data_IF_173246039452
#
_entry.id   IF_173246039452
#
_cell.length_a   1.000
_cell.length_b   1.000
_cell.length_c   1.000
_cell.angle_alpha   90.00
_cell.angle_beta   90.00
_cell.angle_gamma   90.00
#
_symmetry.space_group_name_H-M   'P 1'
#
loop_
_entity.id
_entity.type
_entity.pdbx_description
1 polymer ?
#
# COMPACT_ATOMS: atom_id res chain seq x y z
N UNK A 1 -35.45 2.38 -19.68
CA UNK A 1 -36.19 2.91 -20.81
C UNK A 1 -37.41 2.34 -21.16
N UNK A 2 -38.63 2.75 -21.55
CA UNK A 2 -40.18 2.01 -21.88
C UNK A 2 -40.58 2.38 -22.80
N UNK A 3 -41.15 2.01 -23.63
CA UNK A 3 -42.09 2.16 -25.18
C UNK A 3 -43.40 3.16 -24.19
N UNK A 4 -43.66 4.49 -25.10
CA UNK A 4 -44.48 5.44 -24.93
C UNK A 4 -45.48 5.30 -25.67
N UNK A 5 -45.25 5.42 -27.50
CA UNK A 5 -46.40 5.19 -28.53
C UNK A 5 -45.88 4.37 -29.74
N UNK A 6 -46.59 3.96 -30.27
CA UNK A 6 -45.87 3.97 -31.67
C UNK A 6 -46.93 4.35 -32.47
N UNK A 7 -46.48 4.86 -33.93
CA UNK A 7 -47.41 4.97 -34.99
C UNK A 7 -46.83 3.99 -36.49
N UNK A 8 -48.19 3.46 -37.11
CA UNK A 8 -47.92 2.87 -37.89
C UNK A 8 -47.88 3.75 -39.51
N UNK A 9 -46.89 3.59 -40.30
CA UNK A 9 -47.01 3.84 -41.20
C UNK A 9 -46.65 5.52 -41.34
N UNK A 10 -46.77 6.37 -40.30
CA UNK A 10 -46.81 7.74 -40.24
C UNK A 10 -45.08 7.97 -39.91
N UNK A 11 -44.12 8.36 -40.55
CA UNK A 11 -43.03 8.72 -40.39
C UNK A 11 -42.84 10.48 -39.91
N UNK A 12 -43.37 11.00 -40.27
CA UNK A 12 -43.99 12.78 -40.20
C UNK A 12 -44.52 12.77 -38.61
N UNK A 13 -45.39 11.94 -38.22
CA UNK A 13 -46.01 12.51 -36.78
C UNK A 13 -44.86 11.96 -35.94
N UNK A 14 -44.34 10.90 -35.99
CA UNK A 14 -43.37 10.18 -34.99
C UNK A 14 -41.93 10.58 -34.73
N UNK A 15 -41.65 11.61 -36.17
CA UNK A 15 -40.31 12.61 -35.80
C UNK A 15 -40.98 13.70 -35.39
N UNK A 16 -42.23 14.16 -35.55
CA UNK A 16 -42.26 15.66 -34.97
C UNK A 16 -43.04 15.01 -33.43
N UNK A 17 -43.52 14.42 -33.07
CA UNK A 17 -43.92 13.73 -31.27
C UNK A 17 -42.09 14.04 -30.75
N UNK A 18 -41.41 13.23 -31.32
CA UNK A 18 -40.12 12.61 -30.69
C UNK A 18 -39.57 14.51 -30.86
N UNK A 19 -39.59 15.34 -32.01
CA UNK A 19 -38.94 16.67 -31.49
C UNK A 19 -39.67 17.45 -30.36
N UNK A 20 -40.91 17.24 -30.09
CA UNK A 20 -42.03 17.71 -29.28
C UNK A 20 -40.87 17.47 -27.96
N UNK A 21 -40.63 16.17 -27.47
CA UNK A 21 -40.22 15.55 -26.25
C UNK A 21 -38.88 16.25 -26.28
N UNK A 22 -38.35 16.43 -27.24
CA UNK A 22 -37.02 16.94 -27.24
C UNK A 22 -37.05 18.29 -26.53
N UNK A 23 -37.50 18.96 -27.42
CA UNK A 23 -38.10 20.61 -26.93
C UNK A 23 -38.48 20.81 -25.57
N UNK A 24 -38.92 19.58 -25.08
CA UNK A 24 -39.61 19.66 -23.48
C UNK A 24 -38.75 18.93 -22.28
N UNK A 25 -37.47 18.64 -23.41
CA UNK A 25 -36.21 18.50 -22.20
C UNK A 25 -36.46 16.55 -22.17
N UNK A 26 -37.47 15.82 -22.65
CA UNK A 26 -37.73 14.66 -22.65
C UNK A 26 -36.56 13.73 -23.30
N UNK A 27 -35.77 13.10 -22.77
CA UNK A 27 -34.90 12.44 -23.56
C UNK A 27 -35.57 10.71 -23.96
N UNK A 28 -35.64 11.08 -25.48
CA UNK A 28 -36.63 10.11 -25.93
C UNK A 28 -35.72 9.58 -27.43
N UNK A 29 -35.83 8.21 -27.86
CA UNK A 29 -35.52 7.58 -28.94
C UNK A 29 -36.45 7.14 -29.44
N UNK A 30 -36.67 7.71 -30.87
CA UNK A 30 -37.33 7.22 -31.68
C UNK A 30 -36.61 6.12 -32.91
N UNK A 31 -37.54 4.88 -32.99
CA UNK A 31 -36.51 3.70 -33.85
C UNK A 31 -37.91 3.33 -34.89
N UNK A 32 -37.12 2.95 -36.13
CA UNK A 32 -38.47 1.87 -36.86
C UNK A 32 -37.99 0.57 -36.64
N UNK A 33 -39.90 -0.17 -36.43
CA UNK A 33 -39.64 -1.71 -35.60
C UNK A 33 -40.66 -2.13 -37.13
N UNK A 34 -40.08 -2.66 -38.05
CA UNK A 34 -40.97 -3.00 -39.15
C UNK A 34 -41.64 -1.88 -39.87
N UNK A 35 -43.32 -2.00 -39.60
CA UNK A 35 -44.17 -0.85 -40.31
C UNK A 35 -44.31 0.26 -39.60
N UNK A 36 -44.03 0.00 -38.37
CA UNK A 36 -44.32 0.94 -37.04
C UNK A 36 -43.02 1.79 -36.38
N UNK A 37 -43.16 3.12 -36.63
CA UNK A 37 -42.31 4.03 -35.36
C UNK A 37 -42.31 4.32 -34.01
N UNK A 38 -41.55 2.98 -33.16
CA UNK A 38 -41.59 3.23 -31.90
C UNK A 38 -40.86 4.72 -31.71
N UNK A 39 -41.72 5.07 -30.62
CA UNK A 39 -40.85 6.14 -29.39
C UNK A 39 -40.82 5.71 -28.24
N UNK A 40 -39.47 5.62 -27.32
CA UNK A 40 -38.75 4.91 -26.38
C UNK A 40 -38.40 6.02 -25.16
N UNK A 41 -38.84 6.27 -24.13
CA UNK A 41 -38.72 7.34 -22.96
C UNK A 41 -36.98 6.41 -22.46
N UNK A 42 -35.88 7.03 -22.35
CA UNK A 42 -35.03 6.86 -21.54
C UNK A 42 -35.21 6.35 -20.01
N UNK A 43 -35.46 7.83 -19.57
CA UNK A 43 -36.07 8.01 -18.57
C UNK A 43 -37.12 7.19 -17.63
N UNK A 44 -37.20 6.61 -16.70
CA UNK A 44 -38.76 6.12 -16.02
C UNK A 44 -39.15 7.47 -15.62
N UNK A 45 -38.45 8.11 -14.66
CA UNK A 45 -38.93 9.11 -13.81
C UNK A 45 -39.80 10.64 -15.33
N UNK A 46 -39.46 10.31 -16.77
CA UNK A 46 -40.17 11.61 -17.07
C UNK A 46 -41.23 10.57 -17.88
N UNK A 47 -41.47 9.48 -17.60
CA UNK A 47 -42.36 8.90 -18.28
C UNK A 47 -44.12 9.57 -18.30
N UNK A 48 -44.10 10.37 -16.98
CA UNK A 48 -45.56 10.57 -16.88
C UNK A 48 -46.00 12.22 -17.20
N UNK A 49 -44.94 12.71 -17.60
CA UNK A 49 -44.72 13.92 -18.35
C UNK A 49 -44.66 14.09 -19.86
N UNK A 50 -43.83 12.94 -20.42
CA UNK A 50 -44.31 11.99 -21.63
C UNK A 50 -45.14 11.87 -21.59
N UNK A 51 -45.81 10.82 -21.14
CA UNK A 51 -47.12 10.59 -21.64
C UNK A 51 -49.26 11.98 -21.52
N UNK A 52 -48.20 12.85 -20.79
CA UNK A 52 -49.32 14.09 -21.23
C UNK A 52 -49.07 14.80 -22.28
N UNK A 53 -47.51 15.11 -22.55
CA UNK A 53 -47.39 15.70 -23.86
C UNK A 53 -47.56 14.65 -24.90
N UNK A 54 -47.43 13.38 -25.16
CA UNK A 54 -47.92 12.89 -26.31
C UNK A 54 -49.52 13.24 -26.04
N UNK A 55 -50.04 12.88 -25.41
CA UNK A 55 -51.47 13.06 -25.14
C UNK A 55 -51.92 14.13 -26.10
N UNK A 56 -51.49 15.07 -25.56
CA UNK A 56 -51.61 16.70 -25.54
C UNK A 56 -51.01 16.47 -27.43
N UNK A 57 -50.16 16.37 -27.87
CA UNK A 57 -50.05 16.20 -29.76
C UNK A 57 -50.85 15.26 -30.21
N UNK A 58 -51.30 14.03 -29.58
CA UNK A 58 -52.48 13.42 -30.05
C UNK A 58 -53.47 13.92 -29.98
N UNK A 59 -54.11 14.44 -29.73
CA UNK A 59 -55.28 15.01 -29.39
C UNK A 59 -55.47 16.43 -30.84
N UNK A 60 -54.28 16.85 -31.31
CA UNK A 60 -54.33 18.15 -32.63
C UNK A 60 -52.98 17.79 -32.99
N UNK A 61 -52.30 17.05 -33.66
CA UNK A 61 -51.17 17.23 -34.17
C UNK A 61 -50.82 18.30 -35.32
N UNK A 62 -51.84 19.33 -35.63
CA UNK A 62 -51.13 19.77 -36.63
C UNK A 62 -51.34 21.48 -35.87
N UNK A 63 -51.81 21.33 -34.57
CA UNK A 63 -52.16 22.93 -33.93
C UNK A 63 -50.55 23.66 -34.44
N UNK A 64 -50.90 24.93 -34.79
CA UNK A 64 -49.94 25.46 -34.75
C UNK A 64 -48.88 25.75 -33.92
N UNK A 65 -49.04 25.25 -32.83
CA UNK A 65 -47.73 25.52 -31.38
C UNK A 65 -46.98 24.24 -32.28
N UNK A 66 -46.92 23.56 -33.18
CA UNK A 66 -46.41 22.26 -33.05
C UNK A 66 -45.54 22.24 -34.44
N UNK A 67 -45.94 23.52 -35.26
CA UNK A 67 -45.34 24.11 -36.43
C UNK A 67 -44.10 24.38 -36.17
N UNK A 68 -43.33 24.67 -35.37
CA UNK A 68 -41.56 24.84 -35.47
C UNK A 68 -41.08 23.82 -34.75
N UNK A 69 -41.89 22.54 -34.05
CA UNK A 69 -41.00 21.96 -32.83
C UNK A 69 -39.55 21.56 -33.86
N UNK A 70 -40.04 21.05 -34.99
CA UNK A 70 -38.55 20.03 -35.81
C UNK A 70 -37.59 20.87 -36.02
N UNK A 71 -37.84 22.26 -36.10
CA UNK A 71 -36.58 23.09 -36.41
C UNK A 71 -36.28 23.48 -35.10
N UNK A 72 -36.95 23.65 -33.90
CA UNK A 72 -36.29 24.07 -32.69
C UNK A 72 -35.25 22.99 -31.48
N UNK A 73 -36.25 21.51 -31.95
CA UNK A 73 -35.53 20.30 -31.64
C UNK A 73 -34.20 19.82 -32.57
N UNK A 74 -34.22 20.20 -33.94
CA UNK A 74 -33.14 20.44 -34.79
C UNK A 74 -31.74 21.11 -34.02
N UNK A 75 -32.46 22.76 -33.70
CA UNK A 75 -31.29 23.75 -33.04
C UNK A 75 -30.89 22.90 -31.66
N UNK A 76 -31.62 22.52 -31.04
CA UNK A 76 -31.28 21.88 -29.98
C UNK A 76 -30.40 20.70 -29.86
N UNK A 77 -30.75 20.12 -30.90
CA UNK A 77 -29.65 19.23 -31.01
C UNK A 77 -28.20 19.32 -31.83
N UNK A 78 -28.36 20.24 -32.82
CA UNK A 78 -27.41 20.69 -32.92
C UNK A 78 -26.42 21.90 -31.97
N UNK A 79 -26.94 22.50 -31.05
CA UNK A 79 -26.03 23.05 -29.90
C UNK A 79 -25.82 22.37 -29.05
N UNK A 80 -26.35 20.90 -28.76
CA UNK A 80 -25.87 19.75 -27.49
C UNK A 80 -24.79 19.09 -28.46
N UNK A 81 -24.48 18.58 -29.93
CA UNK A 81 -23.46 18.07 -30.45
C UNK A 81 -22.51 19.41 -30.70
N UNK A 82 -22.73 20.74 -31.24
CA UNK A 82 -21.83 21.39 -31.04
C UNK A 82 -20.87 21.78 -29.32
N UNK A 83 -21.63 21.54 -28.50
CA UNK A 83 -21.26 21.49 -27.31
C UNK A 83 -20.40 20.05 -27.15
N UNK A 84 -20.79 18.90 -27.69
CA UNK A 84 -20.32 17.96 -27.71
C UNK A 84 -18.63 17.43 -27.94
N UNK A 85 -18.96 18.21 -29.59
CA UNK A 85 -17.46 18.15 -29.92
C UNK A 85 -16.76 19.34 -29.22
N UNK A 86 -17.22 20.17 -28.83
CA UNK A 86 -16.61 21.29 -28.11
C UNK A 86 -15.85 20.55 -26.90
N UNK A 87 -16.51 20.13 -26.26
CA UNK A 87 -15.64 19.25 -24.84
C UNK A 87 -14.53 18.53 -25.52
N UNK A 88 -15.43 17.64 -26.47
CA UNK A 88 -14.34 16.26 -27.06
C UNK A 88 -12.90 17.06 -27.11
N UNK A 89 -13.04 18.38 -28.45
CA UNK A 89 -11.76 18.77 -28.55
C UNK A 89 -10.85 19.26 -27.68
N UNK A 90 -11.15 20.07 -26.59
CA UNK A 90 -10.89 20.42 -25.28
C UNK A 90 -10.38 19.36 -24.42
N UNK A 91 -10.60 18.40 -24.53
CA UNK A 91 -10.23 17.15 -23.55
C UNK A 91 -9.26 16.55 -24.37
N UNK A 92 -9.03 16.22 -25.67
CA UNK A 92 -8.04 15.92 -26.73
C UNK A 92 -6.94 17.09 -27.20
N UNK A 93 -7.37 18.51 -26.67
CA UNK A 93 -6.00 19.16 -26.86
C UNK A 93 -5.36 18.70 -25.13
N UNK A 94 -6.18 18.78 -24.32
CA UNK A 94 -5.79 18.96 -22.98
C UNK A 94 -4.51 17.55 -22.88
N UNK A 95 -5.28 16.28 -23.34
CA UNK A 95 -4.57 15.11 -23.69
C UNK A 95 -2.98 15.09 -24.20
N UNK A 96 -3.23 16.08 -25.39
CA UNK A 96 -2.05 16.27 -26.54
C UNK A 96 -1.02 17.53 -25.83
N UNK A 97 -1.97 18.31 -24.93
CA UNK A 97 -0.56 19.26 -24.24
C UNK A 97 0.04 18.41 -22.95
N UNK A 98 -0.36 17.50 -22.14
CA UNK A 98 -0.21 16.41 -21.22
C UNK A 98 1.12 16.07 -21.88
N UNK A 99 0.47 15.06 -22.96
CA UNK A 99 1.89 14.30 -23.51
C UNK A 99 3.17 15.11 -24.29
N UNK A 100 2.72 16.00 -24.97
CA UNK A 100 3.99 17.19 -24.95
C UNK A 100 5.05 17.93 -23.97
N UNK A 101 4.01 17.61 -22.73
CA UNK A 101 5.10 18.35 -21.29
C UNK A 101 5.81 17.04 -21.41
N UNK A 102 5.20 15.54 -21.18
CA UNK A 102 5.34 14.32 -20.41
C UNK A 102 6.54 14.18 -21.68
N UNK A 103 7.06 14.70 -22.44
CA UNK A 103 8.55 14.08 -23.12
C UNK A 103 9.37 15.64 -23.11
N UNK A 104 9.52 16.49 -22.87
CA UNK A 104 10.06 17.41 -22.67
C UNK A 104 11.01 17.18 -21.69
N UNK A 105 12.66 17.44 -21.77
CA UNK A 105 13.85 16.94 -21.18
C UNK A 105 14.00 18.16 -19.80
N UNK A 106 13.25 18.69 -18.81
CA UNK A 106 13.46 19.60 -17.76
C UNK A 106 14.07 18.94 -16.29
N UNK A 107 14.78 19.01 -15.47
CA UNK A 107 15.20 18.70 -14.54
C UNK A 107 13.69 18.26 -13.77
N UNK A 108 13.61 16.80 -13.46
CA UNK A 108 12.54 16.25 -12.53
C UNK A 108 12.85 16.09 -11.35
N UNK A 109 12.18 16.30 -10.44
CA UNK A 109 12.60 16.23 -8.85
C UNK A 109 12.27 14.60 -8.98
N UNK A 110 11.27 13.78 -9.68
CA UNK A 110 10.97 12.46 -9.80
C UNK A 110 12.13 11.69 -10.38
N UNK A 111 12.79 12.14 -11.13
CA UNK A 111 14.13 11.34 -11.18
C UNK A 111 14.92 11.41 -10.62
N UNK A 112 15.21 12.71 -9.98
CA UNK A 112 16.09 12.69 -8.67
C UNK A 112 15.99 12.24 -7.31
N UNK A 113 14.16 11.48 -6.99
CA UNK A 113 13.80 10.69 -5.91
C UNK A 113 14.61 9.35 -6.49
N UNK A 114 14.08 9.21 -7.64
CA UNK A 114 14.52 7.59 -8.14
C UNK A 114 15.63 7.37 -8.27
N UNK A 115 16.97 8.19 -8.50
CA UNK A 115 18.06 8.31 -8.36
C UNK A 115 18.94 7.72 -7.27
N UNK A 116 18.03 8.69 -6.23
CA UNK A 116 18.15 8.98 -4.96
C UNK A 116 18.03 7.38 -3.96
N UNK A 117 17.11 7.22 -4.51
CA UNK A 117 16.13 5.61 -3.58
C UNK A 117 17.00 4.25 -4.43
N UNK A 118 17.68 4.51 -5.88
CA UNK A 118 18.69 3.37 -6.19
C UNK A 118 19.77 3.48 -5.85
N UNK A 119 20.14 4.63 -5.18
CA UNK A 119 21.55 5.02 -4.51
C UNK A 119 21.64 4.07 -3.59
N UNK A 120 20.51 4.63 -2.69
CA UNK A 120 20.18 3.82 -1.08
C UNK A 120 20.09 2.57 -0.78
N UNK A 121 19.17 2.00 -1.99
CA UNK A 121 19.63 0.78 -2.05
C UNK A 121 20.23 0.14 -2.37
N UNK A 122 21.43 0.86 -3.21
CA UNK A 122 22.67 0.37 -3.85
C UNK A 122 23.67 -0.24 -2.59
N UNK A 123 23.86 1.54 -1.45
CA UNK A 123 24.88 1.49 -0.45
C UNK A 123 23.68 0.69 0.65
N UNK A 124 22.57 0.10 0.53
CA UNK A 124 22.15 -0.55 1.87
C UNK A 124 22.46 -2.16 1.79
N UNK A 125 22.70 -2.55 0.19
CA UNK A 125 23.29 -3.90 -0.14
C UNK A 125 24.79 -4.07 0.29
N UNK A 126 25.57 -3.22 0.61
CA UNK A 126 27.31 -2.87 0.19
C UNK A 126 27.26 -2.86 2.07
N UNK A 127 26.50 -2.10 2.73
CA UNK A 127 26.54 -2.27 4.50
C UNK A 127 25.21 -2.63 5.02
N UNK A 128 25.06 -3.93 4.72
CA UNK A 128 24.24 -4.77 5.33
C UNK A 128 25.32 -5.75 5.55
N UNK A 129 25.73 -6.05 7.02
CA UNK A 129 26.50 -6.50 8.15
C UNK A 129 25.38 -7.64 8.83
N UNK A 130 25.64 -8.68 9.77
CA UNK A 130 25.44 -9.61 10.30
C UNK A 130 25.00 -8.77 11.83
N UNK A 131 25.68 -7.84 12.00
CA UNK A 131 25.09 -6.56 13.14
C UNK A 131 23.91 -5.53 12.68
N UNK A 132 23.99 -5.79 11.46
CA UNK A 132 22.78 -4.53 10.99
C UNK A 132 22.99 -3.71 9.91
N UNK A 133 22.05 -2.69 9.04
CA UNK A 133 22.27 -2.15 7.99
C UNK A 133 22.27 -0.67 8.29
N UNK A 134 23.21 -0.25 8.28
CA UNK A 134 23.43 0.89 9.05
C UNK A 134 22.92 2.19 8.31
N UNK A 135 22.60 1.83 7.08
CA UNK A 135 21.84 2.80 6.40
C UNK A 135 20.38 2.72 6.77
N UNK A 136 20.51 1.75 7.10
CA UNK A 136 18.87 1.62 7.44
C UNK A 136 18.16 2.15 8.86
N UNK A 137 19.51 1.90 10.02
CA UNK A 137 19.40 2.23 11.28
C UNK A 137 19.50 3.92 11.01
N UNK A 138 20.49 4.49 10.48
CA UNK A 138 20.41 6.10 10.28
C UNK A 138 19.05 6.98 9.79
N UNK A 139 18.78 6.17 8.91
CA UNK A 139 17.93 6.86 8.20
C UNK A 139 16.60 6.73 8.60
N UNK A 140 16.37 5.21 9.01
CA UNK A 140 14.94 5.08 9.51
C UNK A 140 14.21 4.22 10.22
N UNK A 141 14.80 3.04 9.94
CA UNK A 141 14.24 1.99 10.54
C UNK A 141 15.50 1.39 11.64
N UNK A 142 15.18 1.41 12.74
CA UNK A 142 16.24 0.56 13.91
C UNK A 142 15.68 -0.75 13.46
N UNK A 143 16.52 -1.43 13.58
CA UNK A 143 16.57 -2.93 13.18
C UNK A 143 17.01 -3.41 14.88
N UNK A 144 16.17 -4.90 14.92
CA UNK A 144 16.18 -5.62 16.29
C UNK A 144 17.87 -5.83 16.38
N UNK A 145 18.83 -4.66 16.08
CA UNK A 145 20.13 -5.43 16.41
C UNK A 145 20.85 -4.72 17.96
N UNK A 146 19.75 -3.80 18.68
CA UNK A 146 19.84 -4.05 20.01
C UNK A 146 19.34 -5.18 20.69
N UNK A 147 18.56 -5.72 19.33
CA UNK A 147 17.45 -6.68 20.09
C UNK A 147 18.20 -8.22 19.95
N UNK A 148 19.04 -8.33 18.76
CA UNK A 148 19.89 -9.63 18.58
C UNK A 148 20.84 -10.00 20.00
N UNK A 149 21.77 -9.63 20.59
CA UNK A 149 22.70 -9.82 21.57
C UNK A 149 21.47 -9.80 22.87
N UNK A 150 20.43 -9.03 23.08
CA UNK A 150 19.41 -8.68 24.34
C UNK A 150 18.47 -10.84 24.02
N UNK A 151 17.64 -10.90 22.23
CA UNK A 151 17.06 -11.57 22.39
C UNK A 151 17.33 -13.28 22.21
N UNK A 152 19.05 -13.29 21.63
CA UNK A 152 19.62 -14.45 21.79
C UNK A 152 19.84 -14.47 23.53
N UNK A 153 20.60 -13.66 24.57
CA UNK A 153 20.19 -13.48 25.83
C UNK A 153 18.78 -13.93 26.37
N UNK A 154 17.67 -13.64 25.59
CA UNK A 154 16.33 -13.75 26.02
C UNK A 154 15.83 -15.35 25.56
N UNK A 155 16.52 -16.01 24.80
CA UNK A 155 16.23 -17.13 24.48
C UNK A 155 17.24 -18.37 25.22
N UNK A 156 18.31 -17.98 25.26
CA UNK A 156 19.31 -18.14 26.71
C UNK A 156 18.96 -18.31 28.58
N UNK A 157 17.92 -17.33 28.24
CA UNK A 157 17.41 -17.44 29.78
C UNK A 157 16.10 -18.07 29.88
N UNK A 158 15.52 -17.66 28.92
CA UNK A 158 14.03 -19.01 28.28
C UNK A 158 14.28 -20.13 28.54
N UNK A 159 15.84 -20.90 27.69
CA UNK A 159 16.08 -22.10 27.80
C UNK A 159 16.89 -22.51 28.88
N UNK A 160 17.21 -21.86 29.41
CA UNK A 160 17.86 -21.57 31.09
C UNK A 160 17.15 -22.23 32.30
N UNK A 161 16.08 -21.26 32.19
CA UNK A 161 14.85 -21.23 32.81
C UNK A 161 14.15 -23.08 32.86
N UNK A 162 14.11 -23.59 31.66
CA UNK A 162 12.85 -24.28 31.54
C UNK A 162 14.48 -25.67 31.55
N UNK A 163 15.53 -25.76 31.59
CA UNK A 163 16.98 -26.53 31.74
C UNK A 163 16.37 -26.97 33.83
N UNK A 164 16.24 -25.72 34.07
CA UNK A 164 16.36 -25.87 35.37
C UNK A 164 14.78 -26.86 35.87
N UNK A 165 13.80 -26.65 35.42
CA UNK A 165 12.91 -27.27 35.37
C UNK A 165 12.17 -29.01 34.92
N UNK A 166 13.24 -29.02 34.09
CA UNK A 166 13.71 -30.11 33.38
C UNK A 166 14.97 -31.34 34.51
N UNK A 167 15.66 -30.65 34.84
CA UNK A 167 16.10 -31.24 36.42
C UNK A 167 15.41 -32.02 37.53
N UNK A 168 14.14 -31.04 38.04
CA UNK A 168 13.48 -31.69 39.04
C UNK A 168 12.70 -32.28 38.34
N UNK A 169 12.42 -33.20 37.01
CA UNK A 169 11.46 -34.12 37.17
C UNK A 169 12.23 -35.66 36.33
N UNK A 170 13.26 -35.48 36.40
CA UNK A 170 13.77 -37.39 35.81
C UNK A 170 15.28 -37.63 35.72
N UNK A 171 16.34 -36.55 36.21
CA UNK A 171 17.87 -37.35 36.18
C UNK A 171 18.82 -36.14 37.24
N UNK A 172 18.26 -36.53 38.26
CA UNK A 172 19.61 -35.53 39.24
C UNK A 172 20.77 -36.08 39.57
N UNK A 173 20.84 -37.35 39.53
CA UNK A 173 21.94 -37.97 40.12
C UNK A 173 22.90 -37.89 38.92
N UNK A 174 22.96 -37.83 37.54
CA UNK A 174 23.93 -37.89 36.53
C UNK A 174 24.37 -36.55 36.00
N UNK A 175 23.42 -35.52 36.77
CA UNK A 175 23.63 -34.16 36.53
C UNK A 175 24.83 -33.74 37.61
N UNK A 176 25.26 -34.23 38.75
CA UNK A 176 26.04 -33.95 39.57
C UNK A 176 27.58 -33.93 39.64
N UNK A 177 27.48 -35.35 38.68
CA UNK A 177 29.03 -35.76 38.41
C UNK A 177 29.99 -34.89 37.13
N UNK A 178 28.91 -34.09 36.55
CA UNK A 178 29.36 -33.63 35.28
C UNK A 178 29.55 -31.94 35.63
N UNK A 179 29.14 -31.46 36.67
CA UNK A 179 29.50 -30.05 37.28
C UNK A 179 30.60 -30.33 38.32
N UNK A 180 31.19 -31.28 38.57
CA UNK A 180 32.64 -31.42 39.15
C UNK A 180 33.66 -31.85 37.75
N UNK A 181 33.77 -31.42 36.85
CA UNK A 181 34.71 -31.70 35.81
C UNK A 181 35.47 -30.10 35.44
N UNK A 182 36.85 -29.67 35.55
CA UNK A 182 36.97 -28.15 35.80
C UNK A 182 37.03 -27.47 34.44
N UNK A 183 36.33 -26.67 34.01
CA UNK A 183 36.47 -25.25 32.87
C UNK A 183 37.44 -25.53 31.61
N UNK A 184 38.79 -25.68 32.17
CA UNK A 184 39.47 -26.07 30.39
C UNK A 184 39.08 -26.78 29.71
N UNK A 185 38.57 -28.24 30.60
CA UNK A 185 38.76 -29.16 29.56
C UNK A 185 37.25 -29.43 28.47
N UNK A 186 36.14 -28.65 28.76
CA UNK A 186 34.83 -28.58 28.26
C UNK A 186 35.07 -27.60 26.61
N UNK A 187 36.04 -26.39 26.47
CA UNK A 187 36.02 -25.86 25.40
C UNK A 187 37.29 -26.40 24.83
N UNK A 188 38.40 -27.14 25.33
CA UNK A 188 39.41 -27.80 24.15
C UNK A 188 38.32 -29.04 23.58
N UNK A 189 37.23 -29.58 24.33
CA UNK A 189 36.60 -30.72 23.98
C UNK A 189 35.30 -30.55 22.80
N UNK A 190 34.58 -29.19 23.27
CA UNK A 190 33.75 -28.63 21.70
C UNK A 190 34.62 -28.10 20.98
N UNK A 191 35.54 -27.56 20.84
CA UNK A 191 36.42 -27.00 19.74
C UNK A 191 37.58 -28.24 19.07
N UNK A 192 37.94 -29.15 19.61
CA UNK A 192 38.38 -30.37 19.37
C UNK A 192 37.56 -32.03 18.65
N UNK A 193 36.49 -32.03 19.36
CA UNK A 193 35.63 -33.07 18.91
C UNK A 193 34.77 -33.09 17.89
N UNK A 194 35.71 -33.53 16.74
CA UNK A 194 34.80 -34.32 15.94
C UNK A 194 33.41 -35.54 15.97
N UNK A 195 33.29 -35.67 17.02
CA UNK A 195 32.69 -37.16 17.12
C UNK A 195 32.55 -36.71 18.54
N UNK A 196 31.29 -36.86 19.34
CA UNK A 196 30.22 -37.18 19.91
C UNK A 196 28.95 -37.17 20.15
N UNK A 197 28.19 -37.94 20.73
CA UNK A 197 27.05 -38.11 20.62
C UNK A 197 26.26 -36.76 20.78
N UNK A 198 25.47 -36.36 20.32
CA UNK A 198 23.90 -35.76 20.84
C UNK A 198 23.96 -35.47 22.09
N UNK A 199 23.66 -36.59 23.48
CA UNK A 199 23.32 -36.65 24.59
C UNK A 199 24.40 -36.40 25.29
N UNK A 200 25.83 -36.36 25.09
CA UNK A 200 26.93 -36.22 25.85
C UNK A 200 27.02 -34.44 25.62
N UNK A 201 27.41 -34.09 24.13
CA UNK A 201 27.73 -32.60 24.33
C UNK A 201 26.40 -31.73 24.57
N UNK A 202 24.91 -32.42 24.67
CA UNK A 202 23.91 -31.57 25.30
C UNK A 202 23.65 -31.15 26.63
N UNK A 203 24.71 -32.61 27.70
CA UNK A 203 24.79 -32.17 28.69
C UNK A 203 25.55 -31.58 29.29
N UNK A 204 26.88 -31.66 28.73
CA UNK A 204 28.03 -30.44 28.97
C UNK A 204 27.78 -28.86 28.76
N UNK A 205 26.60 -28.69 27.45
CA UNK A 205 26.72 -27.39 27.36
C UNK A 205 25.24 -27.34 28.25
N UNK A 206 24.34 -27.62 28.34
CA UNK A 206 23.62 -27.32 29.45
C UNK A 206 23.54 -27.05 31.04
N UNK A 207 25.07 -27.91 31.43
CA UNK A 207 25.74 -27.70 32.42
C UNK A 207 26.56 -26.46 32.85
N UNK A 208 27.25 -25.93 31.35
CA UNK A 208 28.00 -24.82 31.33
C UNK A 208 26.71 -23.41 31.35
N UNK A 209 25.70 -23.80 31.05
CA UNK A 209 24.66 -22.84 30.71
C UNK A 209 23.72 -22.65 31.97
N UNK A 210 23.81 -23.55 33.07
CA UNK A 210 23.56 -23.54 34.53
C UNK A 210 24.35 -22.57 35.67
N UNK A 211 25.03 -22.88 35.42
CA UNK A 211 26.30 -22.04 36.41
C UNK A 211 26.43 -21.11 35.79
N UNK A 212 27.75 -20.34 36.20
CA UNK A 212 28.52 -19.04 35.92
C UNK A 212 29.40 -19.04 35.31
N UNK A 213 29.55 -20.17 34.38
CA UNK A 213 30.59 -20.58 33.36
C UNK A 213 30.44 -19.95 32.02
N UNK A 214 29.31 -19.83 31.17
CA UNK A 214 28.72 -18.99 29.98
C UNK A 214 29.34 -17.41 30.02
N UNK A 215 29.54 -16.65 31.46
CA UNK A 215 29.06 -15.40 31.21
C UNK A 215 31.24 -15.36 31.06
N UNK A 216 31.89 -16.34 31.39
CA UNK A 216 33.28 -15.62 31.50
C UNK A 216 33.85 -16.38 29.91
N UNK A 217 32.94 -16.98 29.19
CA UNK A 217 33.51 -17.77 27.67
C UNK A 217 33.81 -15.88 27.19
N UNK A 218 34.85 -16.25 25.64
CA UNK A 218 34.46 -15.36 24.57
C UNK A 218 33.90 -15.16 24.10
N UNK A 219 33.70 -14.20 22.80
CA UNK A 219 32.41 -14.13 22.12
C UNK A 219 32.85 -15.17 20.77
N UNK A 220 33.52 -15.79 20.62
CA UNK A 220 33.59 -17.04 19.38
C UNK A 220 33.06 -18.20 20.17
N UNK A 221 33.01 -18.23 21.29
CA UNK A 221 32.62 -19.51 22.30
C UNK A 221 31.45 -19.81 22.45
N UNK A 222 31.24 -18.47 22.55
CA UNK A 222 29.33 -18.09 23.06
C UNK A 222 29.05 -18.44 21.44
N UNK A 223 29.39 -18.02 20.35
CA UNK A 223 28.45 -18.60 19.03
C UNK A 223 28.74 -19.78 18.97
N UNK A 224 29.60 -20.14 19.63
CA UNK A 224 29.98 -21.86 19.19
C UNK A 224 28.79 -22.77 20.13
N UNK A 225 28.74 -22.46 21.09
CA UNK A 225 27.56 -22.94 21.89
C UNK A 225 26.29 -22.35 21.02
N UNK A 226 25.61 -21.42 20.86
CA UNK A 226 24.39 -21.01 20.20
C UNK A 226 24.28 -21.93 18.62
N UNK A 227 25.25 -21.77 18.09
CA UNK A 227 25.28 -22.89 16.63
C UNK A 227 24.74 -24.08 16.65
N UNK A 228 25.23 -24.55 18.28
CA UNK A 228 25.07 -26.56 18.93
C UNK A 228 23.45 -26.55 18.88
N UNK A 229 23.01 -25.02 20.09
CA UNK A 229 21.95 -25.47 20.69
C UNK A 229 20.82 -25.01 19.52
N UNK A 230 21.01 -24.77 17.94
CA UNK A 230 20.31 -24.47 17.32
C UNK A 230 20.05 -26.04 16.66
N UNK A 231 21.02 -26.75 16.54
CA UNK A 231 20.54 -28.09 15.99
C UNK A 231 19.17 -29.01 16.40
N UNK A 232 18.64 -29.12 15.20
CA UNK A 232 17.19 -29.45 15.25
C UNK A 232 16.65 -30.61 15.92
N UNK A 233 17.81 -31.19 16.43
CA UNK A 233 17.83 -32.33 17.58
C UNK A 233 17.27 -32.03 19.02
N UNK A 234 17.37 -30.55 19.18
CA UNK A 234 17.42 -29.60 20.30
C UNK A 234 15.99 -28.77 20.60
N UNK A 235 14.84 -30.36 20.72
CA UNK A 235 13.38 -29.88 21.42
C UNK A 235 13.66 -28.58 22.14
N UNK A 236 13.89 -28.25 23.06
CA UNK A 236 14.51 -27.86 24.36
C UNK A 236 14.34 -26.25 23.82
N UNK A 237 15.42 -26.07 22.87
CA UNK A 237 16.03 -24.51 22.15
C UNK A 237 14.42 -24.00 21.24
N UNK A 238 14.09 -25.04 20.75
CA UNK A 238 13.10 -25.00 19.57
C UNK A 238 12.32 -24.03 20.51
N UNK A 239 11.66 -24.86 21.48
CA UNK A 239 10.56 -24.39 22.68
C UNK A 239 11.09 -23.08 23.06
N UNK A 240 11.87 -22.76 23.99
CA UNK A 240 12.42 -21.36 24.00
C UNK A 240 12.23 -20.34 23.41
N UNK A 241 12.76 -20.29 21.84
CA UNK A 241 12.82 -19.47 21.09
C UNK A 241 11.26 -19.23 20.48
N UNK A 242 10.40 -20.73 20.22
CA UNK A 242 8.55 -20.35 20.25
C UNK A 242 8.12 -19.30 21.10
N UNK A 243 8.63 -19.74 22.60
CA UNK A 243 8.05 -18.80 23.54
C UNK A 243 8.92 -17.30 23.70
N UNK A 244 9.91 -17.29 23.38
CA UNK A 244 10.48 -15.89 23.06
C UNK A 244 9.96 -15.00 21.75
N UNK A 245 9.38 -15.68 20.86
CA UNK A 245 8.74 -15.38 19.59
C UNK A 245 7.63 -14.81 20.04
N UNK A 246 6.60 -16.34 20.46
CA UNK A 246 5.83 -15.41 21.51
C UNK A 246 5.71 -14.33 22.33
N UNK A 247 6.48 -14.04 22.78
CA UNK A 247 6.88 -12.55 23.81
C UNK A 247 7.21 -11.72 22.90
N UNK A 248 7.91 -11.45 22.22
CA UNK A 248 8.28 -11.10 20.96
C UNK A 248 7.25 -10.13 20.16
N UNK A 249 6.35 -10.84 19.84
CA UNK A 249 5.37 -10.52 18.83
C UNK A 249 4.48 -9.57 19.63
N UNK A 250 4.52 -9.61 21.32
CA UNK A 250 3.52 -8.85 22.20
C UNK A 250 4.70 -7.03 22.48
N UNK A 251 5.93 -7.85 21.94
CA UNK A 251 7.04 -6.46 21.71
C UNK A 251 7.04 -6.02 20.55
N UNK A 252 6.69 -6.53 19.59
CA UNK A 252 6.59 -5.85 17.78
C UNK A 252 6.06 -4.76 18.24
N UNK A 253 5.10 -4.67 19.72
CA UNK A 253 4.42 -2.80 19.53
C UNK A 253 5.44 -2.05 20.07
N UNK A 254 7.14 -2.69 20.28
CA UNK A 254 8.31 -1.89 20.94
C UNK A 254 8.81 -1.04 19.92
N UNK A 255 8.75 -1.66 18.47
CA UNK A 255 9.37 -0.54 17.50
C UNK A 255 8.79 0.36 17.07
N UNK A 256 7.12 0.27 17.26
CA UNK A 256 6.76 2.28 17.36
C UNK A 256 7.27 3.05 18.52
N UNK A 257 7.20 2.32 19.55
CA UNK A 257 7.70 2.79 20.72
C UNK A 257 9.28 3.71 20.66
N UNK A 258 10.17 2.76 19.92
CA UNK A 258 11.70 2.49 19.96
C UNK A 258 11.64 4.47 18.43
N UNK A 259 10.86 4.21 17.43
CA UNK A 259 10.68 5.24 16.25
C UNK A 259 10.63 6.99 17.09
N UNK A 260 9.29 6.32 17.85
CA UNK A 260 8.67 7.59 18.67
C UNK A 260 9.62 7.94 19.38
N UNK A 261 10.31 7.46 20.37
CA UNK A 261 11.04 7.96 21.23
C UNK A 261 12.62 8.56 20.36
N UNK A 262 13.40 8.15 19.77
CA UNK A 262 13.71 8.64 18.41
C UNK A 262 13.48 9.74 17.95
N UNK A 263 12.63 10.06 17.71
CA UNK A 263 11.83 11.62 17.00
C UNK A 263 11.73 12.44 18.09
N UNK A 264 11.31 11.84 19.73
CA UNK A 264 11.12 12.99 21.00
C UNK A 264 12.92 13.36 21.47
N UNK A 265 13.97 12.42 21.04
CA UNK A 265 15.42 12.68 21.19
C UNK A 265 15.53 13.65 20.14
N UNK A 266 15.11 14.03 19.73
CA UNK A 266 15.53 14.92 18.12
C UNK A 266 15.75 14.12 16.75
N UNK A 267 15.31 13.10 16.61
CA UNK A 267 15.78 12.78 15.06
C UNK A 267 14.61 13.06 14.55
N UNK A 268 14.38 14.35 14.05
CA UNK A 268 12.74 14.23 12.91
C UNK A 268 13.10 14.22 12.25
N UNK A 269 14.25 13.45 11.36
CA UNK A 269 14.19 13.23 9.97
C UNK A 269 13.65 11.95 10.07
N UNK A 270 13.57 10.99 10.83
CA UNK A 270 13.08 9.87 11.00
C UNK A 270 11.51 9.97 10.44
N UNK A 271 10.86 10.79 10.67
CA UNK A 271 9.55 11.37 10.21
C UNK A 271 9.63 10.90 8.51
N UNK A 272 10.68 11.01 7.55
CA UNK A 272 10.60 11.77 6.63
C UNK A 272 11.18 10.32 5.84
N UNK A 273 12.78 10.34 5.90
CA UNK A 273 13.72 9.50 5.70
C UNK A 273 13.62 7.38 4.91
N UNK A 274 12.27 7.48 5.70
CA UNK A 274 12.32 5.60 5.75
C UNK A 274 11.20 5.80 4.74
N UNK A 275 11.00 6.84 3.54
CA UNK A 275 10.40 6.29 2.41
C UNK A 275 11.47 6.43 1.57
N UNK A 276 12.34 6.56 1.51
CA UNK A 276 13.52 6.39 0.35
C UNK A 276 14.41 5.16 0.49
N UNK A 277 14.16 4.67 1.48
CA UNK A 277 14.72 3.36 1.94
C UNK A 277 13.35 2.44 1.50
N UNK A 278 14.30 1.06 1.10
CA UNK A 278 13.44 0.22 0.46
C UNK A 278 13.88 -1.49 1.06
N UNK A 279 13.09 -2.64 1.31
CA UNK A 279 13.30 -4.03 1.78
C UNK A 279 15.20 -4.26 1.46
N UNK A 280 15.94 -4.15 2.48
CA UNK A 280 17.59 -4.52 2.80
C UNK A 280 17.38 -5.90 2.32
N UNK A 281 18.67 -6.12 1.18
CA UNK A 281 18.72 -7.83 1.09
C UNK A 281 18.63 -7.99 -0.12
N UNK A 282 19.40 -9.07 -1.34
CA UNK A 282 19.64 -9.78 -2.35
C UNK A 282 18.20 -10.29 -2.66
N UNK A 283 17.39 -10.49 -2.14
CA UNK A 283 16.20 -11.35 -2.53
C UNK A 283 15.86 -10.46 -4.01
N UNK A 284 14.60 -11.57 -4.54
CA UNK A 284 14.22 -11.58 -5.76
C UNK A 284 12.60 -10.40 -5.05
N UNK A 285 12.36 -10.55 -3.64
CA UNK A 285 11.06 -9.60 -3.48
C UNK A 285 11.50 -8.29 -3.12
N UNK A 286 12.58 -7.34 -2.60
CA UNK A 286 13.38 -6.72 -2.03
C UNK A 286 13.72 -5.96 -3.62
N UNK A 287 14.56 -6.42 -4.73
CA UNK A 287 14.26 -6.08 -5.81
C UNK A 287 13.09 -5.70 -6.43
N UNK A 288 11.73 -6.45 -6.57
CA UNK A 288 10.67 -5.96 -7.15
C UNK A 288 10.06 -5.01 -6.25
N UNK A 289 10.09 -5.09 -4.69
CA UNK A 289 9.82 -3.93 -3.97
C UNK A 289 10.35 -2.36 -4.90
N UNK A 290 11.46 -2.68 -4.81
CA UNK A 290 12.07 -1.28 -5.20
C UNK A 290 11.58 -0.97 -6.51
N UNK A 291 11.76 -1.98 -7.59
CA UNK A 291 11.42 -1.60 -8.96
C UNK A 291 10.18 -0.82 -9.01
N UNK A 292 9.11 -1.87 -8.86
CA UNK A 292 7.79 -1.57 -8.76
C UNK A 292 7.56 0.41 -7.94
N UNK A 293 8.09 0.33 -7.13
CA UNK A 293 7.92 1.39 -6.28
C UNK A 293 8.32 2.87 -7.38
N UNK A 294 9.74 2.54 -7.96
CA UNK A 294 10.13 3.39 -8.46
C UNK A 294 8.95 3.63 -10.32
N UNK A 295 8.82 2.31 -10.72
CA UNK A 295 8.07 2.29 -11.87
C UNK A 295 7.03 2.93 -11.82
N UNK A 296 5.98 2.70 -10.49
CA UNK A 296 4.67 4.31 -10.05
C UNK A 296 5.23 5.39 -9.86
N UNK A 297 6.31 5.58 -9.41
CA UNK A 297 6.54 7.05 -9.35
C UNK A 297 6.85 7.63 -10.49
N UNK A 298 7.61 6.85 -11.55
CA UNK A 298 7.99 7.59 -12.78
C UNK A 298 6.80 7.67 -13.44
N UNK A 299 5.98 6.68 -13.46
CA UNK A 299 4.73 6.48 -14.34
C UNK A 299 3.75 8.03 -13.90
N UNK A 300 3.30 7.55 -12.42
CA UNK A 300 2.70 8.77 -11.88
C UNK A 300 2.84 10.37 -11.52
N UNK A 301 3.78 10.03 -10.79
CA UNK A 301 4.90 11.32 -10.44
C UNK A 301 5.20 12.23 -11.07
N UNK A 302 5.74 11.62 -12.43
CA UNK A 302 6.17 12.87 -13.01
C UNK A 302 5.05 13.45 -14.03
N UNK A 303 3.75 13.01 -13.99
CA UNK A 303 2.48 13.54 -14.65
C UNK A 303 2.03 14.66 -13.39
N UNK A 304 2.17 14.26 -12.08
CA UNK A 304 1.70 14.84 -10.92
C UNK A 304 2.50 16.55 -11.21
N UNK A 305 4.13 15.91 -10.59
CA UNK A 305 4.92 16.98 -10.85
C UNK A 305 5.04 18.17 -11.89
N UNK A 306 4.53 17.62 -13.31
CA UNK A 306 4.33 18.74 -14.36
C UNK A 306 3.12 19.53 -14.03
N UNK A 307 2.11 18.68 -13.79
CA UNK A 307 0.80 19.78 -14.39
C UNK A 307 0.94 20.39 -12.79
N UNK A 308 0.66 20.20 -11.04
CA UNK A 308 1.36 20.92 -10.31
C UNK A 308 2.18 21.84 -9.84
N UNK A 309 3.37 21.90 -10.53
CA UNK A 309 4.72 22.07 -10.20
C UNK A 309 5.48 21.00 -9.17
N UNK A 310 6.99 21.14 -9.12
CA UNK A 310 8.02 20.39 -8.11
C UNK A 310 7.45 21.24 -6.61
N UNK A 311 7.03 22.13 -6.44
CA UNK A 311 6.61 22.99 -5.23
C UNK A 311 5.40 22.13 -4.01
N UNK A 312 4.54 22.21 -5.80
CA UNK A 312 3.12 21.32 -4.54
C UNK A 312 3.51 19.35 -4.63
N UNK A 313 4.16 19.43 -5.84
CA UNK A 313 5.09 17.97 -5.84
C UNK A 313 5.86 17.26 -4.16
N UNK A 314 6.90 18.49 -4.12
CA UNK A 314 7.25 17.76 -2.91
C UNK A 314 6.24 18.42 -1.60
N UNK A 315 5.43 19.00 -1.55
CA UNK A 315 4.53 19.60 -0.39
C UNK A 315 3.73 17.63 -0.18
N UNK A 316 2.97 17.35 -1.26
CA UNK A 316 2.76 16.35 -1.41
C UNK A 316 3.29 14.89 -0.94
N UNK A 317 4.40 14.58 -1.33
CA UNK A 317 5.51 14.24 -0.62
C UNK A 317 5.51 13.78 0.75
N UNK A 318 6.20 15.29 1.12
CA UNK A 318 6.22 15.28 2.31
C UNK A 318 5.34 15.21 3.29
N UNK A 319 3.98 15.56 3.13
CA UNK A 319 2.39 15.49 3.98
C UNK A 319 2.38 14.03 3.89
N UNK A 320 2.32 13.07 2.74
CA UNK A 320 1.66 11.77 2.60
C UNK A 320 2.92 10.76 2.97
N UNK A 321 4.32 10.99 3.08
CA UNK A 321 5.24 10.13 3.41
C UNK A 321 5.02 10.29 5.48
N UNK A 322 5.13 11.41 6.03
CA UNK A 322 4.83 11.97 7.34
C UNK A 322 3.68 10.50 7.73
N UNK A 323 2.74 11.18 7.09
CA UNK A 323 1.78 10.53 7.38
C UNK A 323 1.48 8.92 7.50
N UNK A 324 2.28 7.89 6.28
CA UNK A 324 2.31 7.27 5.89
C UNK A 324 3.47 6.31 6.70
N UNK A 325 4.51 7.14 7.79
CA UNK A 325 5.29 6.39 8.31
C UNK A 325 4.74 6.53 9.93
N UNK A 326 3.95 7.48 10.28
CA UNK A 326 3.79 7.86 11.23
C UNK A 326 2.10 7.17 12.26
N UNK A 327 1.59 7.07 11.17
CA UNK A 327 0.13 5.95 11.37
C UNK A 327 0.52 4.89 12.00
N UNK A 328 0.97 3.83 10.80
CA UNK A 328 1.62 2.79 11.28
C UNK A 328 2.15 2.65 12.56
N UNK A 329 3.48 3.56 12.99
CA UNK A 329 3.97 3.65 13.98
C UNK A 329 3.21 4.35 15.45
N UNK A 330 1.49 4.47 15.21
CA UNK A 330 1.49 4.38 16.39
C UNK A 330 -0.03 3.78 16.69
N UNK A 331 -0.43 2.94 15.47
CA UNK A 331 -1.06 2.02 15.48
C UNK A 331 -0.65 0.38 16.43
N UNK A 332 -1.41 -0.25 17.08
CA UNK A 332 -1.48 -1.29 17.73
C UNK A 332 -0.81 -2.74 16.25
N UNK A 333 0.17 -3.30 16.82
CA UNK A 333 0.17 -4.62 15.86
C UNK A 333 -0.62 -5.06 15.44
N UNK A 334 -1.47 -5.92 16.13
CA UNK A 334 -3.04 -6.52 16.21
C UNK A 334 -3.77 -5.87 15.14
N UNK A 335 -3.49 -4.91 14.65
CA UNK A 335 -4.92 -3.70 13.53
C UNK A 335 -5.46 -3.56 14.38
N UNK A 336 -6.71 -2.59 13.88
CA UNK A 336 -7.57 -1.90 14.27
C UNK A 336 -8.67 -3.02 13.34
N UNK A 337 -9.95 -1.99 14.30
CA UNK A 337 -11.48 -2.61 13.72
C UNK A 337 -11.35 -3.48 13.36
N UNK A 338 -10.89 -4.55 14.06
CA UNK A 338 -10.68 -6.37 14.26
C UNK A 338 -9.95 -6.51 12.76
N UNK A 339 -9.52 -5.89 12.24
CA UNK A 339 -8.64 -5.87 10.73
C UNK A 339 -6.87 -6.05 10.89
N UNK A 340 -6.56 -7.66 11.09
CA UNK A 340 -5.24 -7.61 11.66
C UNK A 340 -4.06 -7.30 10.39
N UNK A 341 -4.74 -7.15 9.34
CA UNK A 341 -3.78 -6.36 8.13
C UNK A 341 -3.59 -4.96 7.79
N UNK A 342 -4.72 -4.13 8.75
CA UNK A 342 -4.11 -2.13 9.49
C UNK A 342 -3.25 -2.54 10.77
N UNK A 343 -2.44 -3.41 10.97
CA UNK A 343 -1.43 -3.62 12.12
C UNK A 343 -0.61 -2.44 11.94
N UNK A 344 0.04 -1.43 13.20
CA UNK A 344 1.12 -1.04 12.86
C UNK A 344 2.64 -2.01 12.72
N UNK A 345 3.41 -0.97 12.35
CA UNK A 345 4.67 -1.85 12.01
C UNK A 345 5.75 -0.98 11.33
N UNK A 346 6.87 -1.35 11.13
CA UNK A 346 8.03 -0.88 10.56
C UNK A 346 7.32 -0.53 8.92
N UNK A 347 7.86 0.72 8.57
CA UNK A 347 7.64 0.92 6.83
C UNK A 347 8.52 1.92 6.30
N UNK A 348 8.96 0.78 5.19
CA UNK A 348 10.18 1.43 4.45
C UNK A 348 9.15 1.53 3.39
N UNK A 349 9.87 2.46 2.20
CA UNK A 349 9.36 2.51 0.76
C UNK A 349 8.70 3.46 0.35
N UNK A 350 8.51 3.86 -0.70
CA UNK A 350 8.32 5.19 -1.31
C UNK A 350 6.31 4.98 -1.44
N UNK A 351 6.16 3.76 -1.26
CA UNK A 351 4.76 2.79 -1.52
C UNK A 351 3.53 3.74 -0.83
N UNK A 352 3.45 4.07 0.56
CA UNK A 352 3.14 5.00 0.98
C UNK A 352 2.42 6.32 0.29
N UNK A 353 3.68 6.87 -0.38
CA UNK A 353 3.86 8.01 -1.37
C UNK A 353 2.73 7.86 -2.31
N UNK A 354 3.33 6.73 -2.93
CA UNK A 354 2.47 6.19 -3.81
C UNK A 354 1.26 6.45 -4.31
N UNK A 355 0.67 5.46 -3.05
CA UNK A 355 -0.96 5.30 -3.02
C UNK A 355 -1.73 6.97 -2.97
N UNK A 356 -0.32 8.18 -2.21
CA UNK A 356 -0.62 9.58 -1.79
C UNK A 356 -0.97 10.31 -2.88
N UNK A 357 0.36 9.90 -3.94
CA UNK A 357 0.02 10.61 -5.42
C UNK A 357 -1.42 9.92 -6.04
N UNK A 358 -2.17 8.82 -5.97
CA UNK A 358 -3.06 8.57 -6.50
C UNK A 358 -4.20 8.93 -6.24
N UNK A 359 -4.60 8.83 -4.72
CA UNK A 359 -5.49 9.54 -4.15
C UNK A 359 -5.55 11.29 -4.09
N UNK A 360 -4.24 12.10 -4.47
CA UNK A 360 -4.00 12.91 -4.39
C UNK A 360 -4.87 13.33 -6.18
N UNK A 361 -4.41 12.41 -7.27
CA UNK A 361 -4.54 12.16 -8.61
C UNK A 361 -6.39 12.59 -8.60
N UNK A 362 -6.59 11.15 -7.93
CA UNK A 362 -7.92 10.78 -7.98
C UNK A 362 -9.11 11.94 -7.80
N UNK A 363 -8.80 12.71 -6.60
CA UNK A 363 -9.83 13.72 -6.27
C UNK A 363 -9.54 14.64 -7.03
N UNK A 364 -8.45 15.34 -7.57
CA UNK A 364 -8.30 16.23 -8.39
C UNK A 364 -8.89 16.31 -9.51
N UNK A 365 -9.16 15.28 -10.19
CA UNK A 365 -9.86 15.03 -11.69
C UNK A 365 -11.33 14.93 -11.31
N UNK A 366 -11.51 14.64 -10.26
CA UNK A 366 -12.94 14.78 -9.65
C UNK A 366 -13.94 15.82 -9.59
N UNK A 367 -13.20 16.83 -9.09
CA UNK A 367 -13.27 18.59 -8.62
C UNK A 367 -12.58 19.07 -9.83
N UNK A 368 -11.68 19.17 -10.71
CA UNK A 368 -11.54 19.85 -11.83
C UNK A 368 -11.70 18.83 -13.08
N UNK A 369 -12.55 18.75 -13.62
CA UNK A 369 -12.73 17.56 -14.28
C UNK A 369 -12.21 18.30 -16.15
N UNK A 370 -12.11 19.40 -16.21
CA UNK A 370 -10.97 20.13 -16.91
C UNK A 370 -8.98 20.18 -17.20
N UNK A 371 -9.20 19.18 -16.27
CA UNK A 371 -7.83 18.36 -16.06
C UNK A 371 -7.68 17.28 -16.81
N UNK A 372 -8.54 16.62 -17.25
CA UNK A 372 -8.74 15.24 -17.84
C UNK A 372 -8.42 14.32 -16.89
N UNK A 373 -7.92 13.08 -17.81
CA UNK A 373 -7.71 11.92 -16.96
C UNK A 373 -6.33 12.04 -15.96
N UNK A 374 -6.02 12.19 -14.88
CA UNK A 374 -5.08 12.67 -14.18
C UNK A 374 -4.09 11.11 -13.95
N UNK A 375 -5.32 10.04 -13.38
CA UNK A 375 -5.26 8.51 -12.69
C UNK A 375 -5.96 7.84 -14.07
N UNK A 376 -4.88 7.35 -14.77
CA UNK A 376 -5.61 6.20 -15.45
C UNK A 376 -6.57 5.28 -14.75
N UNK A 377 -8.03 4.83 -15.24
CA UNK A 377 -8.51 3.73 -14.47
C UNK A 377 -8.68 2.47 -14.02
N UNK A 378 -7.53 2.33 -15.15
CA UNK A 378 -6.86 1.00 -14.79
C UNK A 378 -5.89 0.61 -14.21
N UNK A 379 -5.17 2.07 -13.87
CA UNK A 379 -4.22 1.87 -12.93
C UNK A 379 -4.87 1.95 -11.28
N UNK A 380 -5.69 2.96 -11.75
CA UNK A 380 -6.98 3.13 -10.35
C UNK A 380 -7.36 1.84 -9.65
N UNK A 381 -8.05 0.72 -10.59
CA UNK A 381 -8.45 -0.10 -10.02
C UNK A 381 -7.67 -1.16 -9.85
N UNK A 382 -6.33 -1.56 -10.57
CA UNK A 382 -5.33 -2.61 -10.27
C UNK A 382 -4.85 -2.15 -9.02
N UNK A 383 -5.07 -0.84 -8.03
CA UNK A 383 -3.83 -0.23 -7.20
C UNK A 383 -4.93 -0.70 -6.02
N UNK A 384 -6.12 0.05 -5.98
CA UNK A 384 -7.21 -0.82 -5.07
C UNK A 384 -7.60 -2.41 -4.65
N UNK A 385 -6.93 -2.94 -6.28
CA UNK A 385 -7.28 -4.40 -5.99
C UNK A 385 -6.47 -4.97 -5.38
N UNK A 386 -4.81 -3.99 -5.26
CA UNK A 386 -3.90 -4.57 -4.59
C UNK A 386 -3.57 -4.64 -3.32
N UNK A 387 -4.34 -2.90 -2.99
CA UNK A 387 -4.70 -2.84 -1.68
C UNK A 387 -5.49 -3.61 -0.84
N UNK A 388 -6.39 -3.64 -1.55
CA UNK A 388 -7.45 -5.09 -1.05
C UNK A 388 -7.40 -6.36 -0.59
N UNK A 389 -6.09 -7.19 -1.52
CA UNK A 389 -5.32 -8.28 -1.86
C UNK A 389 -4.58 -8.58 -0.49
N UNK A 390 -4.01 -7.22 0.16
CA UNK A 390 -2.94 -7.04 1.05
C UNK A 390 -4.47 -7.25 2.09
N UNK A 391 -5.41 -6.99 2.57
CA UNK A 391 -6.37 -6.70 3.29
C UNK A 391 -7.34 -8.08 3.83
N UNK A 392 -7.23 -8.72 3.08
CA UNK A 392 -7.43 -10.05 3.23
C UNK A 392 -6.75 -11.43 3.13
N UNK A 393 -5.37 -11.47 2.66
CA UNK A 393 -4.49 -12.05 2.83
C UNK A 393 -4.02 -12.28 3.98
N UNK A 394 -4.11 -13.28 4.57
CA UNK A 394 -3.53 -13.64 6.03
C UNK A 394 -2.32 -13.56 6.08
N UNK A 395 -1.58 -13.75 5.37
CA UNK A 395 -0.15 -13.84 5.29
C UNK A 395 0.09 -12.57 4.53
N UNK A 396 -0.25 -11.30 4.22
CA UNK A 396 0.21 -10.01 4.13
C UNK A 396 0.79 -10.07 2.89
N UNK A 397 0.16 -11.12 1.63
CA UNK A 397 0.43 -10.92 -0.07
C UNK A 397 1.39 -11.31 -0.43
N UNK A 398 1.62 -11.41 -1.25
CA UNK A 398 3.20 -11.99 -2.65
C UNK A 398 4.50 -11.72 -2.44
N UNK A 399 4.15 -10.32 -1.61
CA UNK A 399 5.87 -10.16 -0.80
C UNK A 399 5.68 -9.79 1.00
N UNK A 400 6.47 -10.75 1.62
CA UNK A 400 6.68 -9.92 2.77
C UNK A 400 6.84 -8.73 3.21
N UNK A 401 6.17 -8.27 4.10
CA UNK A 401 6.34 -7.26 4.82
C UNK A 401 5.71 -5.73 4.47
N UNK A 402 4.68 -5.87 3.57
CA UNK A 402 3.96 -4.74 2.90
C UNK A 402 3.10 -4.20 4.21
N UNK A 403 3.40 -3.09 4.69
CA UNK A 403 2.23 -2.41 5.39
C UNK A 403 1.17 -1.58 4.58
N UNK A 404 -0.10 -2.26 4.60
CA UNK A 404 -1.38 -2.04 3.88
C UNK A 404 -1.91 -0.77 4.85
N UNK A 405 -1.75 -0.75 6.02
CA UNK A 405 -1.86 0.67 6.96
C UNK A 405 -1.48 1.82 6.41
N UNK A 406 -0.14 1.30 5.85
CA UNK A 406 0.57 2.82 5.44
C UNK A 406 0.22 2.70 3.73
N UNK A 407 -0.36 1.99 2.99
CA UNK A 407 -0.98 2.31 2.32
C UNK A 407 -2.29 3.25 2.35
N UNK A 408 -3.00 2.39 3.19
CA UNK A 408 -4.49 3.19 3.25
C UNK A 408 -3.97 4.68 4.20
N UNK A 409 -3.62 4.98 4.63
CA UNK A 409 -2.90 6.18 5.45
C UNK A 409 -2.32 7.31 3.91
N UNK A 410 -1.96 6.53 3.29
CA UNK A 410 -1.36 7.41 2.30
C UNK A 410 -2.13 7.74 1.42
N UNK A 411 -2.81 7.15 0.57
CA UNK A 411 -4.24 7.41 -0.12
C UNK A 411 -5.20 8.24 0.59
N UNK A 412 -5.43 7.84 1.74
CA UNK A 412 -6.79 9.06 2.22
C UNK A 412 -5.80 10.78 2.71
N UNK A 413 -4.79 10.67 2.78
CA UNK A 413 -3.46 11.58 2.89
C UNK A 413 -3.65 12.59 1.47
N UNK A 414 -3.58 11.45 0.95
CA UNK A 414 -3.38 12.32 -0.73
C UNK A 414 -4.83 13.26 -0.98
N UNK A 415 -5.43 12.23 -0.69
CA UNK A 415 -7.47 13.03 -1.08
C UNK A 415 -7.90 13.77 -0.63
N UNK A 416 -7.02 13.77 1.24
CA UNK A 416 -7.41 14.99 1.99
C UNK A 416 -6.65 15.82 1.21
N UNK A 417 -5.20 16.28 0.70
CA UNK A 417 -4.09 16.86 0.93
C UNK A 417 -5.02 17.69 -0.93
N UNK A 418 -5.41 16.84 -1.83
CA UNK A 418 -5.71 17.58 -3.23
C UNK A 418 -7.20 17.82 -2.77
N UNK A 419 -7.68 17.45 -1.99
CA UNK A 419 -8.99 18.54 -1.85
C UNK A 419 -9.15 19.63 -0.96
N UNK A 420 -8.15 19.61 -0.15
CA UNK A 420 -7.56 20.93 0.70
C UNK A 420 -7.19 21.96 -0.20
N UNK A 421 -5.73 21.58 -1.08
CA UNK A 421 -5.15 22.41 -2.24
C UNK A 421 -6.36 22.87 -3.56
N UNK A 422 -7.14 22.06 -3.48
CA UNK A 422 -8.18 22.48 -4.28
C UNK A 422 -8.99 23.62 -3.87
N UNK A 423 -9.22 23.64 -2.76
CA UNK A 423 -10.46 24.54 -2.40
C UNK A 423 -9.74 26.10 -2.18
N UNK A 424 -8.58 25.89 -1.86
CA UNK A 424 -7.56 26.96 -2.04
C UNK A 424 -7.63 27.48 -3.14
N UNK A 425 -7.91 27.24 -3.91
CA UNK A 425 -7.87 28.42 -5.46
C UNK A 425 -6.45 27.62 -6.43
N UNK A 426 -6.08 26.35 -5.86
CA UNK A 426 -4.66 25.92 -6.74
C UNK A 426 -5.38 24.35 -7.56
#
# INVERSE_FOLDING_TARGET
>A
MRKLISYHSEPPLAKKLHAWLAVNQIDARCKQVGEEWEIWVLDEDQLLDANKLAATFNTNPDDPQFATVLDDANKIEEAKNKQQRSRQKEAHKLERQQQRHLTQPTKSLTRSIIILCSVLFGASLVFDSNEGNFIHESLGVVRQTSIDESYRERILDTYREMLVREKTTSLGDEYDHLEAMEKPTILDYLLQSKKLPWVETKILVDAMLRGDAYNHLEAAEKTAIIDYLQRPENLLWSTAKNRVDARLSIRLSSYNSVLLEDIKRGQVWRMVTPIFLHAAGVSFSSFLHIFFNMYWLFALGLGIERLFGAGNFILLILFTGVISILLPAITPGDGIFGLTALGGGPVVGFSGVIYGIIGFGWIKMKMLPHLGTIIPPFVFIFMMIWLGIGLVSEEGGFFDAISHLAHAAGLLAGVAFGYAHTRLGH
#
